data_IF_498981196062
#
_entry.id   IF_498981196062
#
_cell.length_a   1.000
_cell.length_b   1.000
_cell.length_c   1.000
_cell.angle_alpha   90.00
_cell.angle_beta   90.00
_cell.angle_gamma   90.00
#
_symmetry.space_group_name_H-M   'P 1'
#
loop_
_entity.id
_entity.type
_entity.pdbx_description
1 polymer ?
#
# COMPACT_ATOMS: atom_id res chain seq x y z
N UNK A 1 5.13 -23.86 66.43
CA UNK A 1 6.20 -22.06 65.91
C UNK A 1 5.63 -22.00 64.89
N UNK A 2 4.89 -21.51 63.78
CA UNK A 2 5.18 -20.99 62.63
C UNK A 2 5.15 -21.92 61.38
N UNK A 3 4.65 -22.04 60.40
CA UNK A 3 4.26 -22.39 59.19
C UNK A 3 4.22 -21.63 58.54
N UNK A 4 5.44 -21.75 57.62
CA UNK A 4 5.45 -20.54 56.42
C UNK A 4 5.61 -21.48 55.34
N UNK A 5 4.29 -21.56 54.42
CA UNK A 5 4.48 -22.21 52.70
C UNK A 5 4.49 -20.93 51.58
N UNK A 6 5.75 -20.87 51.57
CA UNK A 6 5.50 -19.56 50.42
C UNK A 6 5.30 -20.02 49.18
N UNK A 7 4.25 -20.08 48.72
CA UNK A 7 3.39 -20.59 47.35
C UNK A 7 4.28 -19.21 46.45
N UNK A 8 4.98 -19.60 45.86
CA UNK A 8 5.57 -18.55 44.31
C UNK A 8 4.59 -18.85 43.14
N UNK A 9 3.82 -17.58 43.26
CA UNK A 9 2.84 -17.33 41.93
C UNK A 9 3.90 -16.65 41.06
N UNK A 10 4.43 -17.51 40.32
CA UNK A 10 4.82 -16.83 39.30
C UNK A 10 4.02 -16.48 38.47
N UNK A 11 4.01 -14.96 37.85
CA UNK A 11 3.25 -14.32 37.05
C UNK A 11 4.01 -14.13 35.71
N UNK A 12 3.67 -15.19 34.96
CA UNK A 12 4.25 -14.98 33.60
C UNK A 12 3.33 -13.95 32.85
N UNK A 13 4.06 -12.70 32.79
CA UNK A 13 3.54 -11.58 32.04
C UNK A 13 4.12 -12.58 30.29
N UNK A 14 2.93 -12.60 29.58
CA UNK A 14 2.93 -13.06 28.40
C UNK A 14 3.02 -11.50 27.66
N UNK A 15 4.25 -10.91 27.72
CA UNK A 15 4.02 -9.51 26.53
C UNK A 15 3.93 -9.86 25.20
N UNK A 16 3.09 -10.34 24.87
CA UNK A 16 3.06 -10.47 23.63
C UNK A 16 3.37 -9.53 22.52
N UNK A 17 4.32 -9.76 21.72
CA UNK A 17 4.99 -9.22 20.88
C UNK A 17 4.11 -9.10 19.82
N UNK A 18 3.68 -7.85 19.84
CA UNK A 18 3.29 -7.47 18.61
C UNK A 18 3.71 -7.98 17.10
N UNK A 19 2.79 -8.89 16.64
CA UNK A 19 3.12 -9.30 15.21
C UNK A 19 3.62 -8.28 14.12
N UNK A 20 4.41 -7.67 13.70
CA UNK A 20 4.56 -6.51 12.58
C UNK A 20 3.48 -7.23 11.51
N UNK A 21 2.24 -6.23 11.52
CA UNK A 21 1.64 -6.98 10.12
C UNK A 21 2.58 -6.87 8.62
N UNK A 22 2.27 -8.03 8.26
CA UNK A 22 3.26 -7.74 6.59
C UNK A 22 2.57 -6.94 5.66
N UNK A 23 2.95 -5.84 5.60
CA UNK A 23 2.86 -4.94 4.30
C UNK A 23 2.37 -6.14 2.93
N UNK A 24 1.39 -5.18 2.60
CA UNK A 24 1.14 -6.00 1.33
C UNK A 24 1.89 -4.98 -0.25
N UNK A 25 2.00 -5.97 -1.08
CA UNK A 25 2.54 -5.05 -2.05
C UNK A 25 1.91 -4.71 -2.91
N UNK A 26 1.16 -3.55 -2.94
CA UNK A 26 0.08 -2.33 -3.56
C UNK A 26 0.71 -2.28 -4.82
N UNK A 27 1.62 -2.10 -5.03
CA UNK A 27 2.43 -2.32 -6.83
C UNK A 27 3.44 -2.39 -7.03
N UNK A 28 4.17 -3.14 -8.20
CA UNK A 28 5.55 -3.06 -8.13
C UNK A 28 6.11 -3.82 -9.82
N UNK A 29 7.01 -2.90 -10.35
CA UNK A 29 7.86 -3.57 -10.74
C UNK A 29 9.34 -3.88 -10.65
N UNK A 30 9.40 -4.22 -9.16
CA UNK A 30 10.90 -4.69 -8.76
C UNK A 30 10.69 -5.94 -8.72
N UNK A 31 12.47 -6.41 -9.17
CA UNK A 31 13.38 -5.69 -9.30
C UNK A 31 13.28 -5.28 -10.67
N UNK A 32 13.74 -4.24 -10.76
CA UNK A 32 13.77 -3.82 -12.38
C UNK A 32 14.88 -4.39 -13.28
N UNK A 33 15.27 -4.37 -14.71
CA UNK A 33 16.22 -5.34 -15.26
C UNK A 33 17.36 -3.91 -15.30
N UNK A 34 17.27 -2.95 -14.98
CA UNK A 34 18.59 -2.07 -15.23
C UNK A 34 19.02 -1.66 -16.65
N UNK A 35 18.21 -2.29 -17.20
CA UNK A 35 18.64 -1.55 -18.64
C UNK A 35 19.14 -0.24 -19.57
N UNK A 36 18.99 0.29 -20.19
CA UNK A 36 19.34 1.16 -20.94
C UNK A 36 18.21 3.08 -20.36
N UNK A 37 17.54 2.23 -20.29
CA UNK A 37 16.11 3.16 -19.75
C UNK A 37 16.21 3.87 -18.49
N UNK A 38 16.16 5.23 -18.24
CA UNK A 38 15.80 6.00 -17.33
C UNK A 38 15.55 7.54 -17.22
N UNK A 39 15.00 8.19 -16.42
CA UNK A 39 14.46 9.43 -16.32
C UNK A 39 15.91 10.26 -15.20
N UNK A 40 16.29 10.86 -15.81
CA UNK A 40 17.29 12.09 -15.72
C UNK A 40 16.10 12.94 -14.57
N UNK A 41 16.78 13.01 -13.19
CA UNK A 41 15.99 14.03 -12.60
C UNK A 41 16.84 15.07 -12.26
N UNK A 42 17.71 15.38 -12.84
CA UNK A 42 18.70 16.84 -13.03
C UNK A 42 18.22 18.02 -13.60
N UNK A 43 18.76 19.20 -13.02
CA UNK A 43 18.39 19.97 -13.74
C UNK A 43 16.41 20.75 -13.60
N UNK A 44 16.12 20.03 -12.34
CA UNK A 44 15.22 20.22 -11.70
C UNK A 44 13.90 19.51 -12.70
N UNK A 45 13.97 18.73 -13.42
CA UNK A 45 13.26 17.52 -14.29
C UNK A 45 12.52 16.66 -13.05
N UNK A 46 11.19 16.36 -13.60
CA UNK A 46 10.23 15.92 -12.63
C UNK A 46 10.15 14.47 -13.31
N UNK A 47 9.64 13.56 -12.20
CA UNK A 47 9.04 12.34 -13.16
C UNK A 47 8.02 11.94 -12.14
N UNK A 48 7.08 11.11 -12.60
CA UNK A 48 5.57 10.97 -11.81
C UNK A 48 5.20 9.60 -12.50
N UNK A 49 4.70 8.51 -11.48
CA UNK A 49 4.14 7.33 -11.67
C UNK A 49 2.80 7.29 -11.09
N UNK A 50 1.80 7.30 -12.42
CA UNK A 50 0.33 6.95 -11.56
C UNK A 50 -0.28 5.69 -11.32
N UNK A 51 -0.61 5.62 -9.97
CA UNK A 51 -1.70 4.02 -9.74
C UNK A 51 -2.80 4.42 -9.51
N UNK A 52 -3.45 3.43 -9.98
CA UNK A 52 -5.16 3.43 -8.74
C UNK A 52 -5.46 2.01 -7.79
N UNK A 53 -5.77 2.70 -6.62
CA UNK A 53 -6.43 1.47 -5.89
C UNK A 53 -7.65 0.98 -6.50
N UNK A 54 -7.71 -0.46 -6.18
CA UNK A 54 -9.22 -0.99 -6.36
C UNK A 54 -10.11 0.08 -5.41
N UNK A 55 -11.52 -0.66 -6.09
CA UNK A 55 -12.35 -0.13 -4.93
C UNK A 55 -12.46 -1.38 -3.77
N UNK A 56 -13.05 -1.23 -2.62
CA UNK A 56 -12.81 -2.40 -1.63
C UNK A 56 -12.39 -1.28 -0.39
N UNK A 57 -10.96 -2.14 -0.28
CA UNK A 57 -10.18 -1.71 0.94
C UNK A 57 -9.74 -0.36 0.77
N UNK A 58 -9.71 0.55 1.98
CA UNK A 58 -8.05 2.01 2.52
C UNK A 58 -7.03 0.83 2.28
N UNK A 59 -5.84 1.88 2.35
CA UNK A 59 -5.06 1.26 2.44
C UNK A 59 -4.10 2.37 3.11
N UNK A 60 -2.92 1.96 4.71
CA UNK A 60 -2.33 3.22 5.36
C UNK A 60 -1.21 2.50 4.46
N UNK A 61 -0.67 3.84 3.85
CA UNK A 61 0.88 3.35 3.33
C UNK A 61 1.88 3.00 3.70
N UNK A 62 2.49 2.35 3.41
CA UNK A 62 4.03 1.71 4.46
C UNK A 62 5.21 2.41 4.02
N UNK A 63 5.33 2.04 2.55
CA UNK A 63 6.40 2.38 2.30
C UNK A 63 6.59 2.47 0.68
N UNK A 64 7.05 3.27 -0.11
CA UNK A 64 7.40 3.31 -1.09
C UNK A 64 8.98 3.24 -1.75
N UNK A 65 9.78 2.10 -2.62
CA UNK A 65 10.64 1.59 -2.69
C UNK A 65 10.80 2.52 -4.20
N UNK A 66 12.17 3.32 -4.69
CA UNK A 66 12.49 4.04 -5.65
C UNK A 66 13.80 3.08 -5.98
N UNK A 67 13.95 2.98 -7.68
CA UNK A 67 15.33 2.12 -7.85
C UNK A 67 16.13 3.48 -8.38
N UNK A 68 17.13 4.18 -7.79
CA UNK A 68 17.81 5.43 -8.42
C UNK A 68 19.39 5.00 -8.73
N UNK A 69 19.57 5.47 -10.07
CA UNK A 69 21.24 5.76 -9.83
C UNK A 69 21.74 7.00 -9.79
N UNK A 70 22.93 6.79 -8.66
CA UNK A 70 23.56 7.76 -8.04
C UNK A 70 24.71 8.30 -8.97
N UNK A 71 24.88 9.31 -9.58
CA UNK A 71 26.24 9.33 -10.26
C UNK A 71 27.52 9.91 -9.55
N UNK A 72 26.93 10.83 -8.28
CA UNK A 72 28.05 11.48 -7.57
C UNK A 72 27.14 12.08 -5.88
N UNK A 73 27.73 12.05 -5.33
CA UNK A 73 27.45 12.18 -3.77
C UNK A 73 26.38 13.47 -3.76
N UNK A 74 26.10 13.82 -2.50
CA UNK A 74 24.70 15.63 -2.83
C UNK A 74 23.77 15.26 -3.47
N UNK A 75 23.28 13.74 -3.52
CA UNK A 75 21.51 13.79 -4.65
C UNK A 75 21.04 14.11 -3.19
N UNK A 76 19.14 14.84 -3.45
CA UNK A 76 18.29 14.86 -2.91
C UNK A 76 17.13 14.78 -2.66
N UNK A 77 16.87 13.53 -3.82
CA UNK A 77 16.01 12.81 -3.65
C UNK A 77 14.76 13.53 -3.11
N UNK A 78 13.57 14.11 -3.29
CA UNK A 78 12.00 14.60 -2.95
C UNK A 78 11.14 13.49 -3.43
N UNK A 79 10.84 12.23 -2.84
CA UNK A 79 9.59 11.44 -3.27
C UNK A 79 8.21 11.75 -2.33
N UNK A 80 7.10 12.16 -3.07
CA UNK A 80 5.77 12.36 -2.56
C UNK A 80 4.35 11.68 -3.39
N UNK A 81 3.81 11.73 -2.73
CA UNK A 81 2.42 11.11 -3.11
C UNK A 81 1.52 12.50 -3.57
N UNK A 82 1.28 12.61 -4.60
CA UNK A 82 -0.48 13.43 -5.23
C UNK A 82 -1.71 13.11 -5.75
N UNK A 83 -2.76 13.81 -5.64
CA UNK A 83 -3.83 13.41 -5.92
C UNK A 83 -3.70 13.21 -7.25
N UNK A 84 -5.15 12.85 -8.20
CA UNK A 84 -5.26 12.68 -9.48
C UNK A 84 -6.25 14.06 -9.95
N UNK A 85 -6.21 15.03 -10.81
CA UNK A 85 -7.27 15.81 -11.04
C UNK A 85 -6.83 15.86 -12.62
N UNK A 86 -8.17 15.49 -13.35
CA UNK A 86 -7.75 15.82 -14.50
C UNK A 86 -6.77 14.82 -15.18
N UNK A 87 -6.47 13.86 -14.46
CA UNK A 87 -5.59 12.82 -14.95
C UNK A 87 -3.97 13.42 -15.25
N UNK A 88 -4.05 14.05 -14.05
CA UNK A 88 -2.81 14.61 -13.44
C UNK A 88 -2.72 14.81 -11.91
N UNK A 89 -1.23 14.87 -11.71
CA UNK A 89 -0.47 15.18 -10.35
C UNK A 89 -0.93 16.81 -9.77
N UNK A 90 -1.98 16.88 -8.99
CA UNK A 90 -2.30 18.39 -8.87
C UNK A 90 -1.89 18.84 -7.34
N UNK A 91 -2.76 18.17 -5.88
CA UNK A 91 -2.46 18.35 -4.46
C UNK A 91 -1.82 17.25 -4.67
N UNK A 92 -0.04 18.17 -3.83
CA UNK A 92 0.67 17.01 -2.90
C UNK A 92 -0.27 16.67 -1.23
N UNK A 93 0.06 15.38 -1.35
CA UNK A 93 -0.84 14.66 -0.04
C UNK A 93 -0.09 14.29 0.91
N UNK A 94 0.97 13.64 0.44
CA UNK A 94 1.79 12.92 1.31
C UNK A 94 3.39 13.32 0.78
N UNK A 95 4.28 13.34 2.23
CA UNK A 95 5.82 13.86 2.20
C UNK A 95 6.02 12.08 2.44
N UNK A 96 7.13 11.92 1.73
CA UNK A 96 7.96 10.05 2.13
C UNK A 96 9.68 11.06 2.25
N UNK A 97 9.67 10.10 3.50
CA UNK A 97 11.41 10.57 3.87
C UNK A 97 12.17 9.27 3.20
N UNK A 98 13.07 9.84 2.68
CA UNK A 98 14.09 8.94 1.61
C UNK A 98 15.24 8.98 2.56
N UNK A 99 15.75 7.63 2.56
CA UNK A 99 16.89 7.53 3.64
C UNK A 99 18.41 8.49 3.06
N UNK A 100 19.13 8.61 3.71
CA UNK A 100 20.58 9.50 3.65
C UNK A 100 21.49 8.18 2.02
N UNK A 101 21.64 9.32 1.14
CA UNK A 101 22.33 8.73 -0.01
C UNK A 101 23.89 8.83 0.82
N UNK A 102 24.50 7.41 0.77
CA UNK A 102 25.92 7.43 1.19
C UNK A 102 26.74 7.00 0.25
N UNK A 103 26.31 6.24 -0.72
CA UNK A 103 27.08 5.56 -1.93
C UNK A 103 26.74 6.39 -3.17
N UNK A 104 27.32 5.86 -4.17
CA UNK A 104 27.07 6.14 -5.36
C UNK A 104 26.64 4.46 -6.05
N UNK A 105 25.84 4.65 -7.68
CA UNK A 105 25.79 3.27 -8.16
C UNK A 105 23.80 3.55 -8.11
N UNK A 106 23.38 2.02 -8.71
CA UNK A 106 22.11 1.46 -8.67
C UNK A 106 21.64 0.81 -7.50
N UNK A 107 20.87 1.36 -6.94
CA UNK A 107 20.16 0.91 -5.57
C UNK A 107 19.13 1.86 -5.13
N UNK A 108 17.91 0.09 -4.54
CA UNK A 108 16.60 0.54 -4.01
C UNK A 108 16.43 1.51 -2.89
N UNK A 109 15.62 2.69 -2.96
CA UNK A 109 15.54 3.63 -1.74
C UNK A 109 14.53 3.47 -1.29
N UNK A 110 14.57 2.87 0.27
CA UNK A 110 13.07 2.29 0.37
C UNK A 110 12.64 3.73 1.26
N UNK A 111 11.60 4.73 1.27
CA UNK A 111 10.95 5.50 1.78
C UNK A 111 9.67 5.22 2.63
N UNK A 112 9.90 6.15 3.31
CA UNK A 112 8.48 5.72 4.49
C UNK A 112 7.86 7.53 4.44
N UNK A 113 6.28 6.79 4.69
CA UNK A 113 5.54 8.28 4.74
C UNK A 113 6.03 9.15 6.39
N UNK A 114 6.28 10.72 6.55
CA UNK A 114 6.69 11.30 7.20
C UNK A 114 5.78 11.81 8.43
N UNK A 115 4.41 11.46 8.07
CA UNK A 115 3.37 11.15 8.69
C UNK A 115 2.30 10.39 8.09
N UNK A 116 1.72 9.29 8.98
CA UNK A 116 0.59 8.13 8.72
C UNK A 116 -0.13 8.91 7.36
N UNK A 117 -0.70 7.98 6.15
CA UNK A 117 -0.94 8.29 4.99
C UNK A 117 -2.04 7.17 4.57
N UNK A 118 -3.25 7.37 4.33
CA UNK A 118 -3.87 6.06 3.58
C UNK A 118 -4.35 6.99 2.26
N UNK A 119 -4.68 5.76 1.92
CA UNK A 119 -4.55 5.69 0.23
C UNK A 119 -6.04 5.19 0.56
N UNK A 120 -6.79 5.73 -0.18
CA UNK A 120 -8.57 5.88 -0.31
C UNK A 120 -8.87 4.48 -1.53
N UNK A 121 -9.48 3.89 -1.22
CA UNK A 121 -10.02 3.16 -2.09
C UNK A 121 -10.75 3.91 -3.97
N UNK A 122 -10.61 2.63 -4.82
CA UNK A 122 -11.47 3.32 -6.09
C UNK A 122 -10.53 5.01 -6.34
N UNK A 123 -9.44 5.49 -5.71
CA UNK A 123 -8.55 6.62 -6.13
C UNK A 123 -7.35 6.41 -7.11
N UNK A 124 -6.94 7.10 -7.85
CA UNK A 124 -5.97 6.97 -8.66
C UNK A 124 -4.74 8.24 -7.80
N UNK A 125 -3.61 8.07 -7.60
CA UNK A 125 -2.50 8.52 -7.51
C UNK A 125 -1.56 8.57 -8.05
N UNK A 126 -0.77 9.46 -7.65
CA UNK A 126 0.71 10.10 -8.09
C UNK A 126 1.73 9.61 -7.30
N UNK A 127 2.79 8.77 -7.66
CA UNK A 127 3.96 9.04 -7.04
C UNK A 127 5.04 10.06 -7.98
N UNK A 128 5.44 11.15 -7.06
CA UNK A 128 6.09 12.04 -7.71
C UNK A 128 7.81 12.29 -7.35
N UNK A 129 8.75 11.89 -8.21
CA UNK A 129 9.81 12.37 -7.85
C UNK A 129 10.60 12.98 -8.40
N UNK A 130 11.28 13.71 -7.75
CA UNK A 130 12.79 14.80 -8.67
C UNK A 130 14.09 15.04 -7.12
N UNK A 131 14.83 15.67 -7.84
CA UNK A 131 15.97 15.92 -7.22
C UNK A 131 16.20 17.53 -6.77
N UNK A 132 16.31 17.93 -5.64
CA UNK A 132 16.67 19.27 -5.02
C UNK A 132 18.21 19.22 -4.79
N UNK A 133 19.10 18.02 -5.08
CA UNK A 133 20.27 18.11 -4.91
C UNK A 133 20.90 18.92 -5.60
N UNK A 134 22.29 19.03 -5.75
CA UNK A 134 23.09 19.23 -6.88
C UNK A 134 24.15 17.86 -7.48
N UNK A 135 23.78 16.76 -7.26
CA UNK A 135 24.07 15.29 -7.64
C UNK A 135 22.98 15.14 -9.03
N UNK A 136 23.49 14.78 -10.26
CA UNK A 136 22.87 13.90 -11.13
C UNK A 136 22.70 12.31 -10.51
N UNK A 137 21.04 12.46 -10.59
CA UNK A 137 20.33 10.80 -9.84
C UNK A 137 19.49 10.67 -11.78
N UNK A 138 19.28 9.18 -11.59
CA UNK A 138 18.28 8.56 -12.46
C UNK A 138 17.68 8.01 -11.92
N UNK A 139 16.14 8.30 -12.12
CA UNK A 139 15.38 6.57 -11.79
C UNK A 139 15.46 6.14 -13.14
N UNK A 140 15.75 4.89 -12.20
CA UNK A 140 15.95 3.43 -13.27
C UNK A 140 14.50 3.17 -13.90
N UNK A 141 14.59 2.14 -14.81
CA UNK A 141 13.45 1.95 -15.55
C UNK A 141 13.84 0.08 -16.27
N UNK A 142 12.94 -0.61 -16.26
CA UNK A 142 13.24 -1.78 -17.18
C UNK A 142 13.23 -1.66 -18.69
N UNK A 143 13.98 -2.05 -19.53
CA UNK A 143 14.06 -2.55 -21.07
C UNK A 143 14.11 -3.62 -21.57
N UNK A 144 13.40 -4.73 -22.11
CA UNK A 144 12.04 -3.94 -22.34
C UNK A 144 11.06 -3.48 -21.00
N UNK A 145 9.94 -2.76 -21.61
CA UNK A 145 9.32 -2.18 -20.48
C UNK A 145 8.50 -3.09 -19.78
N UNK A 146 8.52 -2.91 -18.42
CA UNK A 146 7.56 -3.86 -17.66
C UNK A 146 6.75 -3.26 -16.60
N UNK A 147 5.15 -3.48 -17.21
CA UNK A 147 4.23 -2.96 -16.57
C UNK A 147 3.93 -3.17 -14.83
N UNK A 148 3.94 -2.53 -13.73
CA UNK A 148 4.00 -2.45 -12.78
C UNK A 148 2.33 -3.06 -12.24
N UNK A 149 2.77 -4.34 -11.32
CA UNK A 149 1.18 -5.30 -11.58
C UNK A 149 1.25 -5.12 -9.89
N UNK A 150 0.06 -5.77 -9.32
CA UNK A 150 -0.32 -5.61 -7.82
C UNK A 150 -1.71 -5.42 -7.41
N UNK A 151 -2.19 -5.34 -6.39
CA UNK A 151 -3.02 -5.10 -5.93
C UNK A 151 -3.95 -3.71 -6.82
N UNK A 152 -3.10 -2.69 -6.80
CA UNK A 152 -3.20 -1.46 -7.51
C UNK A 152 -2.87 -1.40 -9.27
N UNK A 153 -3.71 -1.20 -9.89
CA UNK A 153 -3.31 -0.94 -11.38
C UNK A 153 -2.62 0.18 -11.65
N UNK A 154 -1.68 0.05 -12.59
CA UNK A 154 -0.60 0.74 -13.23
C UNK A 154 -1.68 2.09 -13.90
N UNK A 155 -2.11 3.29 -13.79
CA UNK A 155 -2.80 4.64 -14.67
C UNK A 155 -1.63 4.90 -15.23
N UNK A 156 -0.57 5.42 -15.56
CA UNK A 156 0.59 6.26 -16.50
C UNK A 156 1.69 6.72 -16.15
N UNK A 157 2.38 7.56 -16.78
CA UNK A 157 3.49 8.03 -16.45
C UNK A 157 4.02 9.69 -17.12
N UNK A 158 4.42 10.30 -16.29
CA UNK A 158 4.77 11.91 -16.91
C UNK A 158 5.95 12.07 -16.34
N UNK A 159 6.73 12.82 -17.27
CA UNK A 159 7.68 13.67 -17.02
C UNK A 159 7.57 15.05 -17.49
N UNK A 160 8.36 15.87 -16.74
CA UNK A 160 8.32 17.64 -17.05
C UNK A 160 10.15 17.78 -16.84
N UNK A 161 10.51 18.83 -18.20
CA UNK A 161 11.77 19.50 -18.16
C UNK A 161 11.79 20.97 -17.29
N UNK A 162 10.21 21.32 -16.57
CA UNK A 162 10.50 22.41 -15.93
C UNK A 162 10.90 21.69 -14.76
N UNK A 163 11.38 23.13 -13.46
CA UNK A 163 12.48 23.04 -12.60
C UNK A 163 10.82 22.92 -11.45
N UNK A 164 11.28 21.95 -10.53
CA UNK A 164 9.93 21.80 -9.49
C UNK A 164 9.70 22.76 -8.59
N UNK A 165 9.14 22.66 -8.01
CA UNK A 165 7.91 22.07 -7.53
C UNK A 165 6.86 21.18 -8.14
N UNK A 166 6.37 22.06 -9.68
CA UNK A 166 5.39 22.04 -10.14
C UNK A 166 5.22 20.45 -10.83
N UNK A 167 4.61 19.31 -10.35
CA UNK A 167 4.55 18.35 -10.88
C UNK A 167 4.07 17.96 -12.14
N UNK A 168 4.98 17.11 -12.73
CA UNK A 168 4.61 17.13 -14.27
C UNK A 168 3.09 16.81 -15.12
N UNK A 169 3.38 17.34 -16.21
CA UNK A 169 2.30 17.41 -17.22
C UNK A 169 2.42 16.03 -18.70
N UNK A 170 3.26 16.14 -19.07
CA UNK A 170 3.78 15.58 -20.41
C UNK A 170 3.73 14.04 -20.14
N UNK A 171 2.84 13.35 -20.81
CA UNK A 171 3.00 12.12 -21.03
C UNK A 171 4.80 11.56 -21.42
N UNK A 172 4.93 10.39 -20.64
CA UNK A 172 6.05 9.40 -20.95
C UNK A 172 6.04 8.26 -21.20
N UNK A 173 7.21 7.85 -22.04
CA UNK A 173 6.97 6.44 -22.58
C UNK A 173 7.60 5.42 -21.94
N UNK A 174 8.71 6.37 -20.60
CA UNK A 174 9.70 5.28 -19.93
C UNK A 174 8.56 5.04 -18.54
N UNK A 175 8.48 3.60 -18.63
CA UNK A 175 7.94 3.48 -17.18
C UNK A 175 9.33 2.78 -15.85
N UNK A 176 9.67 3.41 -14.95
CA UNK A 176 10.74 3.61 -14.08
C UNK A 176 9.84 2.30 -12.79
N UNK A 177 11.06 2.15 -12.42
CA UNK A 177 10.98 0.78 -11.57
C UNK A 177 10.86 1.49 -9.95
N UNK A 178 9.61 0.65 -9.61
CA UNK A 178 9.54 1.48 -8.22
C UNK A 178 8.47 0.38 -7.68
N UNK A 179 8.00 0.18 -6.28
CA UNK A 179 6.92 -0.48 -5.14
C UNK A 179 6.76 0.30 -4.03
N UNK A 180 5.18 0.06 -4.36
CA UNK A 180 3.98 0.58 -3.15
C UNK A 180 4.02 -0.08 -2.50
N UNK A 181 4.01 0.06 -1.21
CA UNK A 181 3.83 -0.84 -0.14
C UNK A 181 2.78 -0.34 0.74
N UNK A 182 1.25 -0.94 1.12
CA UNK A 182 0.64 -0.61 2.04
C UNK A 182 0.05 -1.76 3.33
N UNK A 183 -1.06 -1.19 3.92
CA UNK A 183 -1.44 -2.75 5.05
C UNK A 183 -3.09 -1.71 4.76
N UNK A 184 -4.00 -2.58 4.64
CA UNK A 184 -5.36 -2.14 5.02
C UNK A 184 -5.38 -1.42 6.40
N UNK A 185 -6.39 -0.45 6.08
CA UNK A 185 -6.13 0.64 7.06
C UNK A 185 -6.90 0.54 7.64
N UNK A 186 -8.05 -0.56 8.13
CA UNK A 186 -8.73 -0.91 8.88
C UNK A 186 -8.61 -2.60 9.26
N UNK A 187 -9.65 -3.46 9.77
CA UNK A 187 -9.87 -4.46 9.80
C UNK A 187 -10.79 -5.25 9.07
N UNK A 188 -10.45 -5.65 7.77
CA UNK A 188 -11.19 -5.95 6.67
C UNK A 188 -12.55 -6.82 7.03
N UNK A 189 -12.48 -7.81 7.86
CA UNK A 189 -13.02 -8.50 8.43
C UNK A 189 -14.35 -7.85 9.50
N UNK A 190 -13.58 -6.32 10.08
CA UNK A 190 -14.48 -6.21 11.09
C UNK A 190 -15.73 -5.55 10.58
N UNK A 191 -16.78 -6.02 10.49
CA UNK A 191 -17.93 -5.68 9.55
C UNK A 191 -19.19 -5.35 10.81
N UNK A 192 -18.88 -5.44 12.01
CA UNK A 192 -19.91 -5.21 12.58
C UNK A 192 -20.01 -5.43 13.94
N UNK A 193 -20.19 -4.48 15.18
CA UNK A 193 -20.17 -4.29 16.33
C UNK A 193 -21.50 -5.32 17.69
N UNK A 194 -22.14 -5.49 16.39
CA UNK A 194 -23.37 -6.31 17.01
C UNK A 194 -24.03 -7.66 15.88
N UNK A 195 -24.39 -8.25 16.33
CA UNK A 195 -24.90 -9.65 15.86
C UNK A 195 -26.70 -9.51 15.80
N UNK A 196 -27.13 -8.58 16.62
CA UNK A 196 -28.47 -8.12 16.46
C UNK A 196 -29.01 -6.96 15.42
N UNK A 197 -29.59 -6.99 14.32
CA UNK A 197 -30.09 -6.40 13.28
C UNK A 197 -31.12 -5.23 13.60
N UNK A 198 -31.17 -5.37 15.20
CA UNK A 198 -31.97 -4.11 15.40
C UNK A 198 -31.27 -3.13 16.29
N UNK A 199 -29.95 -3.81 16.82
CA UNK A 199 -28.95 -2.90 16.87
C UNK A 199 -28.54 -1.70 16.60
N UNK A 200 -28.17 -0.36 16.76
CA UNK A 200 -27.24 0.45 16.14
C UNK A 200 -26.38 0.09 16.04
N UNK A 201 -25.50 -0.64 16.28
CA UNK A 201 -23.99 -0.91 15.95
C UNK A 201 -24.05 -2.17 15.10
N UNK A 202 -25.60 -2.99 14.53
CA UNK A 202 -25.28 -3.72 13.54
C UNK A 202 -24.75 -2.93 11.84
N UNK A 203 -23.41 -3.72 11.78
CA UNK A 203 -23.42 -3.09 10.10
C UNK A 203 -22.20 -2.13 10.57
N UNK A 204 -21.65 -1.56 11.63
CA UNK A 204 -20.75 -0.65 11.87
C UNK A 204 -19.54 -1.28 12.37
N UNK A 205 -18.37 -1.46 11.86
CA UNK A 205 -17.14 -1.90 12.11
C UNK A 205 -16.59 -0.90 13.43
N UNK A 206 -16.27 -1.94 14.96
CA UNK A 206 -16.06 -1.60 16.43
C UNK A 206 -14.46 -2.21 16.46
N UNK A 207 -13.83 -2.25 15.77
CA UNK A 207 -12.20 -2.83 15.97
C UNK A 207 -11.85 -4.07 16.12
N UNK A 208 -12.76 -5.03 16.62
CA UNK A 208 -12.52 -6.90 16.37
C UNK A 208 -13.26 -7.26 15.67
N UNK A 209 -12.50 -8.41 15.33
CA UNK A 209 -13.08 -9.35 14.55
C UNK A 209 -13.51 -10.39 15.62
N UNK A 210 -15.02 -10.78 15.63
CA UNK A 210 -15.69 -11.69 16.48
C UNK A 210 -17.11 -12.11 15.92
N UNK A 211 -17.49 -12.38 16.46
CA UNK A 211 -19.08 -13.66 16.14
C UNK A 211 -19.75 -12.28 15.72
N UNK A 212 -20.01 -11.56 15.77
CA UNK A 212 -20.42 -10.52 15.57
C UNK A 212 -20.61 -10.16 14.01
N UNK A 213 -19.21 -9.62 13.87
CA UNK A 213 -19.04 -9.98 12.08
C UNK A 213 -18.92 -10.94 11.60
N UNK A 214 -18.74 -12.11 11.31
CA UNK A 214 -19.12 -13.56 11.05
C UNK A 214 -20.76 -13.73 10.97
N UNK A 215 -21.73 -13.34 11.91
CA UNK A 215 -23.32 -13.25 11.72
C UNK A 215 -23.73 -12.11 10.74
N UNK A 216 -23.08 -10.92 10.85
CA UNK A 216 -23.50 -9.81 9.78
C UNK A 216 -22.62 -10.22 8.04
N UNK A 217 -21.56 -10.80 8.30
CA UNK A 217 -21.12 -11.34 7.00
C UNK A 217 -22.42 -12.30 6.31
N UNK A 218 -23.05 -13.33 6.92
CA UNK A 218 -23.52 -14.86 6.74
C UNK A 218 -24.86 -13.66 6.13
N UNK A 219 -25.19 -12.59 6.46
CA UNK A 219 -26.54 -12.33 6.26
C UNK A 219 -26.21 -11.32 4.92
N UNK A 220 -25.33 -10.64 5.01
CA UNK A 220 -24.51 -9.96 3.49
C UNK A 220 -24.56 -11.02 2.55
N UNK A 221 -23.94 -12.16 3.04
CA UNK A 221 -23.38 -13.37 1.90
C UNK A 221 -25.10 -13.78 1.18
N UNK A 222 -25.70 -14.11 2.74
CA UNK A 222 -26.88 -14.62 1.86
C UNK A 222 -28.09 -13.35 0.93
N UNK A 223 -27.99 -12.20 1.26
CA UNK A 223 -28.84 -11.46 0.57
C UNK A 223 -27.88 -10.95 -0.57
N UNK A 224 -26.92 -11.47 -1.17
CA UNK A 224 -26.54 -11.31 -2.05
C UNK A 224 -25.71 -9.99 -2.04
N UNK A 225 -24.89 -9.34 -1.01
CA UNK A 225 -24.34 -8.01 -1.27
C UNK A 225 -23.31 -7.59 -1.43
N UNK A 226 -22.88 -7.99 -2.91
CA UNK A 226 -21.61 -7.28 -3.35
C UNK A 226 -20.86 -6.65 -2.78
N UNK A 227 -21.31 -5.66 -2.32
CA UNK A 227 -20.63 -4.17 -1.54
C UNK A 227 -19.84 -4.15 -0.62
N UNK A 228 -20.11 -5.78 0.59
CA UNK A 228 -20.03 -6.36 1.62
C UNK A 228 -19.41 -6.99 1.45
N UNK A 229 -19.68 -8.82 0.63
CA UNK A 229 -19.57 -10.16 0.69
C UNK A 229 -18.64 -10.21 -0.19
N UNK A 230 -18.40 -9.60 -1.43
CA UNK A 230 -17.82 -9.35 -2.48
C UNK A 230 -16.29 -9.39 -2.35
N UNK A 231 -14.91 -10.30 -1.53
CA UNK A 231 -13.98 -10.02 -1.14
C UNK A 231 -12.83 -10.62 -1.90
N UNK A 232 -13.37 -11.91 -2.81
CA UNK A 232 -11.86 -12.62 -3.31
C UNK A 232 -12.29 -13.44 -4.74
N UNK A 233 -12.15 -13.04 -5.46
CA UNK A 233 -11.93 -14.51 -6.41
C UNK A 233 -11.21 -15.45 -6.82
N UNK A 234 -10.45 -15.36 -5.71
CA UNK A 234 -9.82 -16.81 -5.89
C UNK A 234 -9.61 -17.33 -4.37
N UNK A 235 -9.72 -18.59 -4.36
CA UNK A 235 -9.74 -19.36 -3.12
C UNK A 235 -8.08 -19.26 -2.27
N UNK A 236 -7.12 -19.62 -3.47
CA UNK A 236 -5.79 -19.75 -3.28
C UNK A 236 -4.94 -18.55 -2.90
N UNK A 237 -4.33 -18.85 -1.45
CA UNK A 237 -3.99 -17.26 -1.34
C UNK A 237 -2.21 -17.43 -2.06
N UNK A 238 -1.66 -18.08 -3.42
CA UNK A 238 -1.09 -17.69 -4.02
C UNK A 238 -0.95 -17.16 -5.19
N UNK A 239 -2.86 -17.24 -5.53
CA UNK A 239 -3.86 -16.53 -7.23
C UNK A 239 -3.73 -15.06 -7.05
N UNK A 240 -3.38 -14.39 -7.79
CA UNK A 240 -3.48 -12.97 -8.05
C UNK A 240 -5.05 -12.38 -7.36
N UNK A 241 -5.73 -13.47 -7.77
CA UNK A 241 -6.97 -13.08 -7.29
C UNK A 241 -7.49 -12.64 -6.08
N UNK A 242 -6.89 -13.59 -5.19
CA UNK A 242 -7.08 -13.97 -3.45
C UNK A 242 -7.04 -12.46 -2.83
N UNK A 243 -8.00 -12.51 -2.16
CA UNK A 243 -8.59 -11.28 -1.75
C UNK A 243 -8.66 -10.17 -2.17
N UNK A 244 -9.43 -10.14 -3.85
CA UNK A 244 -9.40 -9.04 -4.44
C UNK A 244 -10.53 -9.50 -5.05
N UNK A 245 -11.62 -8.25 -5.12
CA UNK A 245 -13.02 -8.49 -5.05
C UNK A 245 -13.35 -8.74 -6.63
N UNK A 246 -14.19 -9.71 -7.33
CA UNK A 246 -14.45 -10.12 -8.67
C UNK A 246 -15.81 -9.74 -9.04
N UNK A 247 -16.77 -9.25 -8.73
CA UNK A 247 -18.07 -9.10 -8.98
C UNK A 247 -18.88 -10.26 -8.78
N UNK A 248 -18.33 -11.22 -7.93
CA UNK A 248 -18.85 -12.79 -8.40
C UNK A 248 -19.18 -13.11 -6.54
N UNK A 249 -19.99 -13.52 -6.08
CA UNK A 249 -20.48 -14.23 -4.34
C UNK A 249 -20.57 -15.44 -4.96
N UNK A 250 -19.62 -16.14 -4.46
CA UNK A 250 -18.90 -17.53 -4.74
C UNK A 250 -18.22 -17.75 -2.85
N UNK A 251 -17.49 -19.56 -3.24
CA UNK A 251 -16.98 -19.96 -1.63
C UNK A 251 -15.58 -19.29 -1.40
N UNK A 252 -15.00 -18.64 -2.61
CA UNK A 252 -14.07 -17.66 -2.59
C UNK A 252 -13.93 -16.49 -1.79
N UNK A 253 -15.08 -15.95 -1.65
CA UNK A 253 -15.16 -14.78 -0.71
C UNK A 253 -15.59 -15.27 0.77
N UNK A 254 -16.32 -16.70 0.78
CA UNK A 254 -16.79 -17.07 1.97
C UNK A 254 -15.38 -17.40 2.55
N UNK A 255 -14.26 -18.66 2.02
CA UNK A 255 -13.14 -18.74 2.72
C UNK A 255 -12.17 -17.73 2.61
N UNK A 256 -11.89 -17.00 1.69
CA UNK A 256 -10.98 -15.34 2.41
C UNK A 256 -11.64 -15.03 3.41
N UNK A 257 -12.68 -14.79 3.64
CA UNK A 257 -13.22 -14.11 5.15
C UNK A 257 -13.52 -15.27 6.43
N UNK A 258 -13.31 -16.22 5.90
CA UNK A 258 -12.83 -17.24 7.40
C UNK A 258 -11.35 -17.08 7.78
N UNK A 259 -10.44 -16.83 6.92
CA UNK A 259 -8.92 -16.57 6.68
C UNK A 259 -8.89 -15.12 7.48
N UNK A 260 -9.63 -14.09 7.21
CA UNK A 260 -10.00 -13.10 7.79
C UNK A 260 -10.08 -12.99 9.11
N UNK A 261 -11.14 -14.11 9.57
CA UNK A 261 -12.00 -13.84 10.74
C UNK A 261 -11.13 -14.77 11.93
N UNK A 262 -10.34 -16.05 11.31
CA UNK A 262 -8.85 -16.22 12.10
C UNK A 262 -8.31 -15.26 12.16
N UNK A 263 -7.42 -14.73 10.94
CA UNK A 263 -6.15 -13.76 11.55
C UNK A 263 -6.73 -12.89 12.68
N UNK A 264 -7.83 -12.34 12.34
CA UNK A 264 -8.45 -11.01 13.12
C UNK A 264 -8.08 -9.67 13.23
N UNK A 265 -8.11 -8.89 13.90
CA UNK A 265 -7.27 -7.26 13.63
C UNK A 265 -6.24 -7.14 13.75
N UNK A 266 -5.19 -6.48 12.93
CA UNK A 266 -4.02 -6.45 13.07
C UNK A 266 -3.59 -5.13 14.56
#
# INVERSE_FOLDING_TARGET
MVRCNLRHLVLACLAGVPCAASADILISNLPGNDATQSAALEGGRIKAMGFTIPSGDDYLLTSVTVRLDVTNLGAMPLVRIFDNVGSLPTNQLAVLDVPPITSTGIADYVCTPSTPFTLEAGRTYWLVVWNSGTASIHWKASSPIQLPTGIASHFGSLFSTNTGPNPPASNSSIINSYQIDGQVAGCRGDLSGSSDPNSPDYGVPDGQIDSSDFFYFLDQFAAGNLSVADLSGSTDPNDPGYGVPDGQLDASDFFFYLDLFVAGCP
#
